data_IF_398815588272
#
_entry.id   IF_398815588272
#
_cell.length_a   1.000
_cell.length_b   1.000
_cell.length_c   1.000
_cell.angle_alpha   90.00
_cell.angle_beta   90.00
_cell.angle_gamma   90.00
#
_symmetry.space_group_name_H-M   'P 1'
#
loop_
_entity.id
_entity.type
_entity.pdbx_description
1 polymer ?
#
# COMPACT_ATOMS: atom_id res chain seq x y z
N UNK A 1 5.24 8.00 -91.90
CA UNK A 1 4.78 6.46 -91.67
C UNK A 1 5.13 6.11 -90.11
N UNK A 2 4.15 6.30 -88.91
CA UNK A 2 4.07 6.36 -87.62
C UNK A 2 4.60 4.69 -87.51
N UNK A 3 5.30 4.36 -86.64
CA UNK A 3 6.22 3.19 -85.95
C UNK A 3 5.06 2.96 -84.60
N UNK A 4 3.93 2.26 -84.70
CA UNK A 4 3.08 1.61 -82.92
C UNK A 4 4.63 0.66 -82.10
N UNK A 5 4.98 1.58 -81.30
CA UNK A 5 5.77 0.29 -80.65
C UNK A 5 4.95 -0.37 -79.50
N UNK A 6 4.81 -2.17 -79.84
CA UNK A 6 3.93 -3.06 -79.09
C UNK A 6 4.43 -2.95 -77.53
N UNK A 7 3.88 -2.30 -77.02
CA UNK A 7 3.77 -2.84 -75.13
C UNK A 7 4.54 -4.33 -75.15
N UNK A 8 5.66 -5.05 -74.81
CA UNK A 8 6.45 -6.05 -73.90
C UNK A 8 5.21 -6.18 -72.71
N UNK A 9 4.21 -6.68 -73.12
CA UNK A 9 3.87 -6.81 -71.90
C UNK A 9 4.26 -8.00 -71.36
N UNK A 10 5.73 -8.22 -70.06
CA UNK A 10 6.11 -8.93 -69.72
C UNK A 10 5.02 -10.32 -69.51
N UNK A 11 5.57 -11.88 -69.53
CA UNK A 11 4.93 -12.53 -68.83
C UNK A 11 5.43 -12.79 -67.53
N UNK A 12 5.46 -12.46 -66.63
CA UNK A 12 6.21 -12.82 -65.33
C UNK A 12 4.84 -12.75 -64.58
N UNK A 13 3.92 -13.06 -64.92
CA UNK A 13 2.58 -13.19 -64.10
C UNK A 13 2.11 -14.74 -63.69
N UNK A 14 3.11 -15.08 -63.07
CA UNK A 14 3.25 -16.44 -61.98
C UNK A 14 2.08 -16.48 -61.16
N UNK A 15 1.19 -17.51 -61.49
CA UNK A 15 -0.58 -16.87 -60.65
C UNK A 15 0.24 -18.00 -59.63
N UNK A 16 0.65 -17.63 -57.85
CA UNK A 16 -0.09 -18.49 -57.19
C UNK A 16 -0.57 -19.68 -56.88
N UNK A 17 0.08 -21.02 -56.70
CA UNK A 17 -0.21 -22.35 -56.39
C UNK A 17 -0.87 -22.13 -55.36
N UNK A 18 -2.25 -23.02 -55.35
CA UNK A 18 -3.17 -23.53 -54.43
C UNK A 18 -2.56 -23.47 -53.01
N UNK A 19 -1.52 -24.37 -53.46
CA UNK A 19 -0.20 -24.84 -52.39
C UNK A 19 0.50 -23.73 -51.09
N UNK A 20 0.94 -22.70 -52.18
CA UNK A 20 1.52 -21.34 -51.46
C UNK A 20 0.70 -20.42 -50.87
N UNK A 21 -0.34 -20.78 -51.47
CA UNK A 21 -1.58 -19.53 -50.88
C UNK A 21 -2.16 -20.61 -49.34
N UNK A 22 -2.06 -21.89 -49.43
CA UNK A 22 -2.41 -22.46 -48.09
C UNK A 22 -1.19 -22.56 -47.04
N UNK A 23 0.24 -22.83 -47.51
CA UNK A 23 1.28 -22.50 -46.49
C UNK A 23 1.42 -21.43 -46.38
N UNK A 24 0.90 -20.13 -46.94
CA UNK A 24 0.95 -19.11 -46.44
C UNK A 24 0.31 -18.24 -45.51
N UNK A 25 -1.07 -19.29 -45.41
CA UNK A 25 -2.55 -19.11 -44.67
C UNK A 25 -1.75 -19.73 -43.13
N UNK A 26 -1.20 -21.07 -43.22
CA UNK A 26 -0.93 -22.10 -42.18
C UNK A 26 -0.24 -20.81 -41.35
N UNK A 27 1.51 -20.27 -42.04
CA UNK A 27 1.99 -19.48 -41.08
C UNK A 27 1.65 -18.58 -40.88
N UNK A 28 0.62 -17.61 -41.16
CA UNK A 28 -0.17 -16.71 -40.51
C UNK A 28 -0.53 -17.08 -39.58
N UNK A 29 -1.73 -17.96 -39.37
CA UNK A 29 -2.49 -18.65 -38.43
C UNK A 29 -1.26 -18.75 -37.18
N UNK A 30 -0.45 -19.62 -37.59
CA UNK A 30 0.61 -20.27 -36.76
C UNK A 30 0.92 -18.56 -35.63
N UNK A 31 1.81 -17.91 -37.13
CA UNK A 31 2.21 -16.38 -35.83
C UNK A 31 1.23 -15.81 -35.46
N UNK A 32 -0.01 -15.53 -35.82
CA UNK A 32 -0.93 -15.30 -35.38
C UNK A 32 -1.38 -15.38 -33.48
N UNK A 33 -1.65 -17.05 -33.32
CA UNK A 33 -1.67 -17.51 -32.53
C UNK A 33 -0.44 -17.28 -31.54
N UNK A 34 0.88 -17.37 -31.80
CA UNK A 34 2.05 -17.14 -31.55
C UNK A 34 2.09 -16.00 -30.74
N UNK A 35 1.78 -14.83 -31.66
CA UNK A 35 1.50 -13.28 -30.70
C UNK A 35 0.56 -13.29 -29.73
N UNK A 36 -0.72 -13.86 -30.36
CA UNK A 36 -2.00 -13.81 -29.44
C UNK A 36 -1.54 -14.30 -27.62
N UNK A 37 -0.70 -15.55 -27.96
CA UNK A 37 -0.38 -16.29 -26.73
C UNK A 37 0.83 -15.17 -26.25
N UNK A 38 1.45 -14.93 -26.68
CA UNK A 38 2.40 -14.26 -25.91
C UNK A 38 1.76 -13.15 -24.92
N UNK A 39 0.85 -12.25 -26.10
CA UNK A 39 0.08 -10.80 -25.65
C UNK A 39 -0.80 -11.13 -24.66
N UNK A 40 -1.24 -12.83 -23.74
CA UNK A 40 -2.25 -12.94 -23.16
C UNK A 40 -1.71 -13.41 -22.16
N UNK A 41 -0.34 -13.86 -22.30
CA UNK A 41 0.66 -14.12 -21.04
C UNK A 41 1.19 -12.24 -20.62
N UNK A 42 1.86 -11.87 -21.34
CA UNK A 42 2.08 -10.39 -20.97
C UNK A 42 1.14 -9.11 -20.15
N UNK A 43 0.05 -9.62 -20.77
CA UNK A 43 -1.76 -8.94 -20.01
C UNK A 43 -1.36 -9.58 -18.65
N UNK A 44 -1.34 -11.16 -18.54
CA UNK A 44 -1.52 -11.78 -17.50
C UNK A 44 -0.35 -11.29 -16.25
N UNK A 45 0.73 -11.02 -16.67
CA UNK A 45 2.21 -10.64 -16.05
C UNK A 45 1.95 -9.21 -15.45
N UNK A 46 1.59 -8.85 -16.35
CA UNK A 46 1.03 -7.14 -16.22
C UNK A 46 0.39 -6.85 -14.94
N UNK A 47 -1.12 -7.89 -15.55
CA UNK A 47 -1.62 -7.30 -13.80
C UNK A 47 -1.09 -7.94 -12.88
N UNK A 48 -1.08 -9.34 -12.55
CA UNK A 48 -0.25 -9.59 -11.50
C UNK A 48 1.22 -9.02 -10.85
N UNK A 49 1.84 -8.02 -11.88
CA UNK A 49 2.78 -6.80 -11.61
C UNK A 49 2.06 -5.97 -10.84
N UNK A 50 0.74 -5.27 -11.41
CA UNK A 50 0.14 -4.07 -10.56
C UNK A 50 -0.41 -4.28 -9.30
N UNK A 51 -1.13 -5.68 -9.05
CA UNK A 51 -1.92 -6.08 -8.13
C UNK A 51 -0.62 -5.96 -7.07
N UNK A 52 0.53 -7.04 -7.16
CA UNK A 52 2.10 -6.73 -6.31
C UNK A 52 2.21 -5.54 -5.95
N UNK A 53 2.03 -4.59 -7.07
CA UNK A 53 2.72 -2.72 -6.57
C UNK A 53 1.74 -2.30 -5.46
N UNK A 54 0.46 -2.53 -5.92
CA UNK A 54 -0.46 -1.77 -5.20
C UNK A 54 -0.37 -2.64 -3.55
N UNK A 55 -0.10 -3.79 -3.25
CA UNK A 55 0.49 -4.58 -1.76
C UNK A 55 1.38 -3.59 -1.53
N UNK A 56 2.29 -3.21 -2.28
CA UNK A 56 3.69 -2.80 -1.74
C UNK A 56 3.31 -1.10 -1.08
N UNK A 57 2.55 -0.71 -1.73
CA UNK A 57 2.52 0.93 -2.16
C UNK A 57 1.75 0.75 -0.75
N UNK A 58 0.27 0.07 -0.55
CA UNK A 58 -0.13 0.18 0.74
C UNK A 58 0.41 -0.10 2.14
N UNK A 59 1.47 -1.16 1.97
CA UNK A 59 2.05 -1.23 2.86
C UNK A 59 3.33 -0.16 3.41
N UNK A 60 3.65 0.02 2.00
CA UNK A 60 4.73 1.31 2.42
C UNK A 60 3.80 2.65 3.13
N UNK A 61 2.47 2.87 2.88
CA UNK A 61 1.78 4.08 2.58
C UNK A 61 1.08 3.95 4.75
N UNK A 62 0.87 2.78 4.73
CA UNK A 62 0.92 2.43 6.22
C UNK A 62 1.45 2.92 6.90
N UNK A 63 3.15 2.01 6.72
CA UNK A 63 3.61 2.54 7.94
C UNK A 63 4.44 4.08 7.94
N UNK A 64 4.30 4.82 6.89
CA UNK A 64 4.30 5.97 6.90
C UNK A 64 3.58 6.80 7.48
N UNK A 65 2.13 6.31 7.50
CA UNK A 65 1.25 7.11 8.77
C UNK A 65 1.28 7.20 9.82
N UNK A 66 1.68 5.62 9.94
CA UNK A 66 1.99 5.43 11.48
C UNK A 66 3.17 6.19 11.81
N UNK A 67 4.24 6.22 11.22
CA UNK A 67 5.91 6.49 11.61
C UNK A 67 5.27 8.04 11.58
N UNK A 68 4.69 9.24 10.99
CA UNK A 68 4.40 10.09 10.93
C UNK A 68 3.42 10.59 12.15
N UNK A 69 2.70 9.93 12.47
CA UNK A 69 1.57 10.43 13.69
C UNK A 69 2.09 10.10 14.77
N UNK A 70 3.01 8.92 15.21
CA UNK A 70 4.04 8.62 16.56
C UNK A 70 5.22 9.90 16.54
N UNK A 71 5.70 9.93 15.29
CA UNK A 71 7.05 10.95 15.50
C UNK A 71 6.53 12.14 15.81
N UNK A 72 4.96 12.36 15.19
CA UNK A 72 4.25 14.27 15.22
C UNK A 72 3.34 13.93 16.64
N UNK A 73 3.60 12.66 17.76
CA UNK A 73 2.71 12.64 18.86
C UNK A 73 3.21 14.26 19.29
N UNK A 74 2.23 14.25 20.47
CA UNK A 74 1.66 15.30 21.81
C UNK A 74 2.17 15.48 22.79
N UNK A 75 3.37 15.98 23.14
CA UNK A 75 3.65 15.72 24.86
C UNK A 75 2.54 16.60 25.66
N UNK A 76 2.49 16.16 26.65
CA UNK A 76 1.76 16.58 27.93
C UNK A 76 2.86 17.37 28.50
N UNK A 77 2.50 18.64 28.64
CA UNK A 77 3.48 19.45 29.33
C UNK A 77 2.75 19.26 31.04
N UNK A 78 1.89 19.08 31.65
CA UNK A 78 1.60 19.03 32.55
C UNK A 78 1.73 17.62 33.66
N UNK A 79 1.31 16.21 32.51
CA UNK A 79 1.89 14.73 33.31
C UNK A 79 3.41 14.70 32.50
N UNK A 80 4.10 15.05 32.17
CA UNK A 80 5.42 15.21 31.57
C UNK A 80 5.39 13.94 30.84
N UNK A 81 4.10 13.37 29.60
CA UNK A 81 4.01 12.04 29.05
C UNK A 81 3.79 12.23 27.73
N UNK A 82 4.12 11.38 26.92
CA UNK A 82 3.82 11.45 25.91
C UNK A 82 2.05 10.93 25.70
N UNK A 83 1.53 11.47 25.12
CA UNK A 83 -0.17 10.85 24.78
C UNK A 83 -0.13 9.92 23.81
N UNK A 84 0.31 8.74 23.94
CA UNK A 84 0.17 7.26 23.42
C UNK A 84 0.07 6.27 24.72
N UNK A 85 -0.90 5.68 24.07
CA UNK A 85 -1.50 4.57 24.69
C UNK A 85 -1.68 3.18 24.11
N UNK A 86 -0.93 1.96 24.22
CA UNK A 86 -1.36 0.78 23.04
C UNK A 86 -1.56 -0.51 24.10
N UNK A 87 -1.97 -1.31 23.67
CA UNK A 87 -2.51 -2.77 24.01
C UNK A 87 -2.30 -3.58 22.97
N UNK A 88 -1.95 -4.94 22.79
CA UNK A 88 -2.22 -5.91 21.81
C UNK A 88 -3.07 -5.92 20.93
N UNK A 89 -2.83 -5.26 19.55
CA UNK A 89 -3.86 -4.84 18.74
C UNK A 89 -4.71 -3.27 18.68
N UNK A 90 -4.46 -2.67 19.60
CA UNK A 90 -5.36 -1.12 19.75
C UNK A 90 -3.65 -0.57 20.19
N UNK A 91 -4.09 0.87 19.14
CA UNK A 91 -2.92 1.87 19.71
C UNK A 91 -4.31 3.18 19.92
N UNK A 92 -3.71 3.88 20.62
CA UNK A 92 -4.11 5.52 20.45
C UNK A 92 -3.33 6.53 21.07
N UNK A 93 -3.08 7.02 19.89
CA UNK A 93 -1.99 8.15 20.43
C UNK A 93 -2.54 9.48 19.72
N UNK A 94 -2.11 10.49 20.67
CA UNK A 94 -2.60 12.05 19.99
C UNK A 94 -1.38 12.72 19.16
N UNK A 95 -2.08 13.56 18.03
CA UNK A 95 -0.87 13.86 16.93
C UNK A 95 -1.33 15.26 16.11
N UNK A 96 0.06 15.65 15.89
CA UNK A 96 -0.44 16.87 15.69
C UNK A 96 0.00 16.93 13.93
N UNK A 97 -0.47 15.72 13.45
CA UNK A 97 -0.04 14.97 11.78
C UNK A 97 -1.63 13.96 11.45
N UNK A 98 -2.50 14.77 11.84
CA UNK A 98 -3.82 14.12 11.19
C UNK A 98 -3.42 13.81 9.76
N UNK A 99 -4.39 12.56 10.11
CA UNK A 99 -4.30 11.69 8.46
C UNK A 99 -6.00 12.41 7.75
N UNK A 100 -7.03 12.44 8.53
CA UNK A 100 -8.49 12.72 7.91
C UNK A 100 -8.56 14.40 8.59
N UNK A 101 -8.12 14.54 9.81
CA UNK A 101 -8.71 16.33 9.67
C UNK A 101 -7.06 16.80 9.05
N UNK A 102 -7.47 18.34 9.57
CA UNK A 102 -6.44 19.57 8.63
C UNK A 102 -5.49 19.31 8.96
N UNK A 103 -4.55 19.53 8.47
CA UNK A 103 -3.24 19.71 9.44
C UNK A 103 -3.02 20.78 9.92
N UNK A 104 -1.58 20.46 11.01
CA UNK A 104 -1.81 21.62 11.83
C UNK A 104 -3.22 21.44 13.11
N UNK A 105 -3.54 20.62 13.34
CA UNK A 105 -4.55 19.76 14.04
C UNK A 105 -3.88 19.09 15.05
N UNK A 106 -4.29 19.31 16.31
CA UNK A 106 -4.08 18.02 17.37
C UNK A 106 -5.03 17.05 17.25
N UNK A 107 -5.06 15.60 17.16
CA UNK A 107 -6.12 15.16 17.18
C UNK A 107 -5.79 13.51 17.76
N UNK A 108 -6.84 13.26 18.75
CA UNK A 108 -6.79 11.84 18.86
C UNK A 108 -7.02 10.79 17.88
N UNK A 109 -5.86 10.20 17.79
CA UNK A 109 -6.09 9.24 16.57
C UNK A 109 -5.92 7.43 17.23
N UNK A 110 -7.05 6.73 16.63
CA UNK A 110 -7.13 5.67 17.59
C UNK A 110 -6.72 4.41 15.91
N UNK A 111 -6.14 3.35 16.86
CA UNK A 111 -6.02 2.16 15.49
C UNK A 111 -6.48 1.11 16.71
N UNK A 112 -7.15 0.11 15.34
CA UNK A 112 -7.76 -0.92 16.14
C UNK A 112 -7.37 -2.04 15.18
N UNK A 113 -7.01 -3.56 15.76
CA UNK A 113 -7.07 -4.55 14.61
C UNK A 113 -8.11 -5.57 15.36
N UNK A 114 -8.93 -5.60 14.08
CA UNK A 114 -9.88 -6.90 14.57
C UNK A 114 -9.41 -8.33 13.94
N UNK A 115 -9.24 -8.97 14.84
CA UNK A 115 -8.36 -9.85 14.72
C UNK A 115 -9.27 -11.34 13.70
N UNK A 116 -10.39 -11.11 13.85
CA UNK A 116 -11.27 -12.12 13.28
C UNK A 116 -10.94 -11.72 11.50
N UNK A 117 -10.95 -10.42 11.19
CA UNK A 117 -11.06 -10.32 10.02
C UNK A 117 -9.47 -10.24 9.02
N UNK A 118 -8.61 -9.88 10.12
CA UNK A 118 -7.38 -9.49 10.17
C UNK A 118 -7.19 -7.97 9.42
N UNK A 119 -7.95 -7.08 9.79
CA UNK A 119 -8.54 -5.67 9.38
C UNK A 119 -7.76 -4.69 10.41
N UNK A 120 -7.19 -3.37 10.02
CA UNK A 120 -6.76 -2.23 10.69
C UNK A 120 -7.51 -1.55 10.61
N UNK A 121 -8.47 -0.82 11.58
CA UNK A 121 -9.66 0.08 11.92
C UNK A 121 -8.83 1.48 11.97
N UNK A 122 -9.35 2.15 11.74
CA UNK A 122 -8.64 3.87 12.25
C UNK A 122 -9.83 4.77 12.75
N UNK A 123 -9.61 5.98 13.34
CA UNK A 123 -10.50 6.70 14.00
C UNK A 123 -9.32 7.65 14.20
N UNK A 124 -10.03 9.12 14.02
CA UNK A 124 -10.34 10.29 14.28
C UNK A 124 -10.59 11.26 15.37
N UNK A 125 -10.46 11.54 16.49
CA UNK A 125 -11.67 12.69 17.29
C UNK A 125 -10.88 14.02 17.38
N UNK A 126 -11.70 14.87 17.08
CA UNK A 126 -10.84 16.50 17.15
C UNK A 126 -10.79 17.13 18.85
N UNK A 127 -11.35 16.63 19.74
CA UNK A 127 -11.03 16.82 21.06
C UNK A 127 -10.59 16.03 21.92
N UNK A 128 -8.73 16.10 21.74
CA UNK A 128 -8.09 15.67 22.35
C UNK A 128 -7.97 15.50 23.65
N UNK A 129 -8.24 16.78 23.90
CA UNK A 129 -8.38 16.93 25.30
C UNK A 129 -9.25 16.28 26.47
N UNK A 130 -10.24 15.53 25.74
CA UNK A 130 -11.41 15.26 26.28
C UNK A 130 -10.38 14.10 27.29
N UNK A 131 -10.83 14.10 28.76
CA UNK A 131 -10.38 12.75 29.95
C UNK A 131 -11.38 11.75 29.46
N UNK A 132 -12.44 11.80 28.95
CA UNK A 132 -13.07 10.80 28.56
C UNK A 132 -12.35 9.69 27.74
N UNK A 133 -11.38 9.92 27.06
CA UNK A 133 -10.69 9.52 26.04
C UNK A 133 -9.93 8.18 27.21
N UNK A 134 -9.47 8.61 28.11
CA UNK A 134 -8.24 7.54 28.72
C UNK A 134 -8.72 6.24 28.76
N UNK A 135 -10.19 5.83 28.82
CA UNK A 135 -10.36 4.77 29.11
C UNK A 135 -11.61 4.49 27.39
N UNK A 136 -11.77 5.20 26.60
CA UNK A 136 -12.59 4.96 25.36
C UNK A 136 -11.78 4.13 24.43
N UNK A 137 -12.70 2.97 23.87
CA UNK A 137 -12.19 2.11 23.17
C UNK A 137 -13.57 2.59 22.24
N UNK A 138 -13.19 2.79 21.19
CA UNK A 138 -14.19 2.91 19.93
C UNK A 138 -14.17 1.82 19.21
N UNK A 139 -15.63 1.73 18.65
CA UNK A 139 -16.51 0.73 18.08
C UNK A 139 -15.94 0.59 16.55
N UNK A 140 -16.04 -0.67 15.84
CA UNK A 140 -15.56 -0.97 14.65
C UNK A 140 -16.42 -0.62 13.74
N UNK A 141 -17.88 -0.21 13.65
CA UNK A 141 -18.69 0.83 13.27
C UNK A 141 -18.42 2.13 13.29
N UNK A 142 -17.87 2.72 14.16
CA UNK A 142 -17.61 4.14 13.82
C UNK A 142 -15.99 4.33 13.19
N UNK A 143 -15.44 3.04 13.01
CA UNK A 143 -14.13 3.59 12.64
C UNK A 143 -14.10 2.83 11.18
N UNK A 144 -13.34 3.87 10.28
CA UNK A 144 -12.63 3.35 9.28
C UNK A 144 -11.55 2.29 8.62
N UNK A 145 -11.87 1.26 8.05
CA UNK A 145 -11.01 0.19 7.53
C UNK A 145 -9.76 1.02 6.85
N UNK A 146 -8.78 0.88 7.17
CA UNK A 146 -7.19 1.24 6.40
C UNK A 146 -6.25 0.32 5.73
N UNK A 147 -6.35 -0.69 6.36
CA UNK A 147 -6.05 -2.32 5.75
C UNK A 147 -6.74 -3.27 5.75
N UNK A 148 -7.09 -3.92 4.68
CA UNK A 148 -8.13 -5.52 4.44
C UNK A 148 -7.01 -6.52 4.26
N UNK A 149 -6.74 -7.76 5.02
CA UNK A 149 -6.72 -8.86 4.33
C UNK A 149 -4.93 -8.99 4.17
N UNK A 150 -4.26 -7.88 4.29
CA UNK A 150 -3.03 -7.45 4.27
C UNK A 150 -1.71 -8.78 5.29
N UNK A 151 -2.32 -9.83 5.69
CA UNK A 151 -1.53 -10.88 6.85
C UNK A 151 -1.65 -9.87 8.00
N UNK A 152 -1.17 -10.48 9.06
CA UNK A 152 -0.54 -10.64 10.56
C UNK A 152 -0.43 -9.13 10.54
N UNK A 153 -1.61 -8.15 11.54
CA UNK A 153 -0.95 -6.38 11.97
C UNK A 153 -0.80 -7.11 13.06
N UNK A 154 0.26 -6.56 14.32
CA UNK A 154 0.33 -6.59 15.56
C UNK A 154 1.12 -4.79 15.99
N UNK A 155 0.23 -4.50 16.76
CA UNK A 155 0.35 -3.11 17.29
C UNK A 155 0.62 -3.19 18.55
N UNK A 156 1.44 -2.26 19.01
CA UNK A 156 1.91 -2.16 20.23
C UNK A 156 2.69 -1.09 21.18
N UNK A 157 2.49 -0.95 22.12
CA UNK A 157 3.34 0.41 22.86
C UNK A 157 4.01 -0.17 24.13
N UNK A 158 5.11 0.28 24.03
CA UNK A 158 6.03 0.06 25.50
C UNK A 158 5.97 0.94 25.88
N UNK A 159 5.42 1.38 27.58
CA UNK A 159 5.28 2.44 28.34
C UNK A 159 6.96 2.93 28.72
N UNK A 160 7.46 1.91 28.64
CA UNK A 160 9.30 1.71 29.28
C UNK A 160 9.74 2.72 28.61
N UNK A 161 10.07 2.00 27.06
CA UNK A 161 10.72 2.76 26.42
C UNK A 161 10.81 4.05 25.55
N UNK A 162 8.70 4.22 25.09
CA UNK A 162 8.21 5.06 24.74
C UNK A 162 8.54 4.75 23.19
N UNK A 163 8.29 3.45 22.41
CA UNK A 163 8.14 3.00 21.62
C UNK A 163 6.89 2.69 20.90
N UNK A 164 6.59 3.13 19.42
CA UNK A 164 5.39 1.72 19.04
C UNK A 164 5.75 0.93 18.19
N UNK A 165 5.60 -0.36 18.74
CA UNK A 165 5.98 -1.57 17.40
C UNK A 165 4.90 -1.57 16.54
N UNK A 166 5.10 -2.16 15.55
CA UNK A 166 4.27 -2.53 14.48
C UNK A 166 5.06 -3.48 13.84
N UNK A 167 4.32 -4.67 13.71
CA UNK A 167 4.98 -5.70 12.67
C UNK A 167 3.66 -5.98 11.74
N UNK A 168 4.17 -6.38 10.78
CA UNK A 168 3.15 -6.64 9.54
C UNK A 168 4.01 -7.18 8.45
N UNK A 169 3.08 -8.78 8.16
CA UNK A 169 3.93 -9.34 7.52
C UNK A 169 5.21 -9.73 7.78
N UNK A 170 5.80 -10.30 9.29
CA UNK A 170 6.99 -10.84 9.24
C UNK A 170 7.60 -9.88 9.90
N UNK A 171 7.49 -8.60 9.24
CA UNK A 171 8.28 -7.67 9.45
C UNK A 171 8.24 -6.59 10.71
N UNK A 172 8.72 -6.00 11.71
CA UNK A 172 8.78 -5.44 12.82
C UNK A 172 9.59 -3.89 12.01
N UNK A 173 9.12 -2.55 12.97
CA UNK A 173 8.82 -1.52 12.57
C UNK A 173 9.27 -0.66 13.94
N UNK A 174 10.15 -0.14 14.20
CA UNK A 174 10.38 0.45 15.61
C UNK A 174 9.96 2.45 15.59
N UNK A 175 9.28 2.82 15.88
CA UNK A 175 8.88 4.38 16.06
C UNK A 175 9.05 4.71 17.44
N UNK A 176 9.39 5.87 17.64
CA UNK A 176 9.65 7.05 18.82
C UNK A 176 9.14 8.29 18.44
N UNK A 177 8.34 9.25 19.32
CA UNK A 177 7.58 10.18 19.09
C UNK A 177 9.15 10.78 19.22
N UNK A 178 9.62 11.99 18.66
CA UNK A 178 10.16 13.49 18.92
C UNK A 178 10.59 13.84 20.29
N UNK A 179 9.38 14.13 20.64
CA UNK A 179 9.11 14.61 21.69
C UNK A 179 9.00 13.58 22.95
N UNK A 180 10.12 12.40 23.04
CA UNK A 180 10.25 11.13 23.73
C UNK A 180 11.76 11.86 24.74
N UNK A 181 11.76 11.92 25.98
CA UNK A 181 13.21 12.61 26.09
C UNK A 181 14.05 11.47 25.94
N UNK A 182 15.33 11.54 25.99
CA UNK A 182 16.57 10.46 24.86
C UNK A 182 16.26 9.42 26.43
N UNK A 183 16.62 8.44 26.05
CA UNK A 183 16.80 6.76 26.40
C UNK A 183 17.73 7.06 28.08
N UNK A 184 17.51 7.12 28.95
CA UNK A 184 18.71 7.00 30.29
C UNK A 184 19.17 5.94 29.52
N UNK A 185 20.70 6.44 29.29
CA UNK A 185 21.65 5.09 29.57
C UNK A 185 21.72 5.03 31.19
N UNK A 186 20.64 3.28 31.20
CA UNK A 186 21.35 2.90 32.19
C UNK A 186 22.68 2.62 32.72
N UNK A 187 23.66 3.84 33.28
CA UNK A 187 25.17 3.35 33.32
C UNK A 187 24.89 2.25 34.32
N UNK A 188 25.75 1.47 33.10
CA UNK A 188 26.12 0.12 34.09
C UNK A 188 26.94 0.40 35.24
N UNK A 189 26.10 0.10 36.74
CA UNK A 189 27.24 -0.54 37.50
C UNK A 189 26.94 -1.87 37.91
#
# INVERSE_FOLDING_TARGET
>A
MKRIDRHHIDPDNNGFSLLEVMVALLLLTMVSTMIYSMLNRAIFFAERGERKNRQIEQHVALISLIQRQVMSGWFNPRTKKVVITGDSGFLRLATASPFLARPGQVVMAFYRVDTATNTLYYLERKDFYNADYNDYIPDYSEMTPLLSGAGAIELDFDEETLRVSLSHNGTAYEFRPWCAPAPMEVAGG
#
